data_IF_967551615897
#
_entry.id   IF_967551615897
#
_cell.length_a   1.000
_cell.length_b   1.000
_cell.length_c   1.000
_cell.angle_alpha   90.00
_cell.angle_beta   90.00
_cell.angle_gamma   90.00
#
_symmetry.space_group_name_H-M   'P 1'
#
loop_
_entity.id
_entity.type
_entity.pdbx_description
1 polymer ?
#
# COMPACT_ATOMS: atom_id res chain seq x y z
N UNK A 1 -18.65 -24.71 -19.20
CA UNK A 1 -17.34 -25.01 -19.91
C UNK A 1 -16.58 -23.62 -19.25
N UNK A 2 -15.97 -23.85 -18.42
CA UNK A 2 -14.92 -23.30 -17.61
C UNK A 2 -13.63 -23.21 -18.41
N UNK A 3 -13.45 -22.07 -19.31
CA UNK A 3 -11.57 -21.76 -19.92
C UNK A 3 -10.69 -21.97 -18.41
N UNK A 4 -10.33 -22.93 -18.36
CA UNK A 4 -9.31 -22.97 -17.72
C UNK A 4 -7.79 -22.61 -17.83
N UNK A 5 -8.10 -21.54 -18.47
CA UNK A 5 -6.59 -21.20 -19.26
C UNK A 5 -6.01 -20.31 -17.69
N UNK A 6 -6.13 -20.75 -16.79
CA UNK A 6 -5.81 -19.98 -15.41
C UNK A 6 -4.45 -21.09 -14.89
N UNK A 7 -3.20 -21.00 -15.97
CA UNK A 7 -2.30 -21.30 -15.80
C UNK A 7 -0.89 -20.41 -16.31
N UNK A 8 -0.79 -19.28 -15.60
CA UNK A 8 0.28 -18.65 -15.46
C UNK A 8 0.82 -18.36 -13.68
N UNK A 9 1.69 -19.01 -13.20
CA UNK A 9 1.48 -18.79 -11.68
C UNK A 9 1.69 -16.91 -11.60
N UNK A 10 1.65 -15.84 -12.36
CA UNK A 10 1.69 -14.84 -12.47
C UNK A 10 0.20 -13.99 -11.95
N UNK A 11 0.32 -13.10 -10.97
CA UNK A 11 -0.65 -12.34 -10.48
C UNK A 11 -0.70 -10.64 -10.90
N UNK A 12 -1.73 -10.47 -12.40
CA UNK A 12 -0.58 -9.14 -12.74
C UNK A 12 -1.31 -7.99 -12.34
N UNK A 13 -0.94 -6.66 -11.54
CA UNK A 13 -0.97 -6.15 -10.87
C UNK A 13 -0.45 -4.54 -11.58
N UNK A 14 -1.09 -4.51 -12.10
CA UNK A 14 -0.71 -3.08 -13.27
C UNK A 14 -0.54 -1.49 -12.54
N UNK A 15 -1.06 -1.35 -11.76
CA UNK A 15 -1.31 -0.08 -10.77
C UNK A 15 -0.65 -0.29 -9.61
N UNK A 16 0.39 -1.26 -9.26
CA UNK A 16 1.11 -1.04 -8.11
C UNK A 16 2.91 -1.29 -9.05
N UNK A 17 3.26 -0.28 -8.57
CA UNK A 17 5.17 -0.43 -8.97
C UNK A 17 5.71 -1.58 -8.34
N UNK A 18 6.41 -2.01 -8.58
CA UNK A 18 7.33 -3.26 -7.99
C UNK A 18 8.22 -2.96 -6.72
N UNK A 19 8.52 -1.38 -6.91
CA UNK A 19 9.39 -0.72 -5.80
C UNK A 19 8.00 -1.20 -4.04
N UNK A 20 6.87 -0.49 -4.59
CA UNK A 20 5.43 -0.33 -3.65
C UNK A 20 5.86 -1.81 -3.63
N UNK A 21 5.01 -3.02 -4.08
CA UNK A 21 4.87 -4.16 -3.85
C UNK A 21 5.90 -4.67 -3.04
N UNK A 22 7.50 -4.50 -3.65
CA UNK A 22 8.13 -5.09 -2.37
C UNK A 22 8.24 -4.53 -0.61
N UNK A 23 7.40 -3.28 -0.50
CA UNK A 23 7.56 -2.85 0.48
C UNK A 23 6.34 -3.48 1.59
N UNK A 24 4.84 -3.53 0.76
CA UNK A 24 3.69 -4.38 1.05
C UNK A 24 3.75 -5.63 1.71
N UNK A 25 5.00 -6.51 0.65
CA UNK A 25 5.57 -8.08 1.58
C UNK A 25 5.59 -7.72 2.25
N UNK A 26 6.95 -6.77 2.48
CA UNK A 26 7.34 -6.45 3.81
C UNK A 26 6.57 -6.40 4.87
N UNK A 27 5.66 -5.55 5.03
CA UNK A 27 5.03 -5.23 5.63
C UNK A 27 4.32 -6.87 6.28
N UNK A 28 3.52 -7.50 5.48
CA UNK A 28 2.93 -8.51 5.26
C UNK A 28 3.70 -9.94 5.98
N UNK A 29 5.00 -9.70 5.80
CA UNK A 29 6.05 -10.73 6.21
C UNK A 29 6.06 -9.91 7.62
N UNK A 30 6.23 -8.90 7.77
CA UNK A 30 6.67 -8.60 9.60
C UNK A 30 5.32 -8.80 10.45
N UNK A 31 4.15 -8.80 9.79
CA UNK A 31 2.93 -8.72 10.77
C UNK A 31 2.85 -10.30 10.68
N UNK A 32 3.49 -10.84 9.81
CA UNK A 32 2.97 -12.81 10.18
C UNK A 32 4.13 -13.19 11.25
N UNK A 33 5.38 -12.92 11.15
CA UNK A 33 6.56 -13.09 11.89
C UNK A 33 5.94 -12.95 13.49
N UNK A 34 5.95 -11.30 13.38
CA UNK A 34 5.38 -10.97 15.09
C UNK A 34 3.93 -10.53 15.76
N UNK A 35 4.22 -11.61 16.85
CA UNK A 35 2.75 -11.43 17.32
C UNK A 35 2.54 -9.68 18.20
N UNK A 36 1.51 -9.21 18.24
CA UNK A 36 1.02 -7.89 19.00
C UNK A 36 2.66 -7.79 20.05
N UNK A 37 3.47 -7.23 19.50
CA UNK A 37 4.89 -7.02 20.72
C UNK A 37 5.16 -5.60 20.40
N UNK A 38 6.10 -5.15 21.32
CA UNK A 38 6.62 -3.89 21.33
C UNK A 38 7.37 -3.55 19.77
N UNK A 39 7.63 -4.42 19.52
CA UNK A 39 8.64 -4.88 18.39
C UNK A 39 7.89 -4.43 16.69
N UNK A 40 6.55 -5.24 17.01
CA UNK A 40 5.93 -4.62 15.99
C UNK A 40 5.06 -3.22 15.90
N UNK A 41 4.93 -2.79 16.93
CA UNK A 41 4.86 -1.35 17.12
C UNK A 41 5.75 -0.29 16.94
N UNK A 42 6.92 -1.06 17.24
CA UNK A 42 8.44 -0.21 16.75
C UNK A 42 8.42 -0.10 15.08
N UNK A 43 8.32 -1.43 14.89
CA UNK A 43 8.30 -1.37 13.10
C UNK A 43 7.24 -0.76 12.67
N UNK A 44 6.11 -0.63 12.97
CA UNK A 44 5.40 0.48 12.13
C UNK A 44 5.51 1.61 12.43
N UNK A 45 6.02 1.96 13.52
CA UNK A 45 6.18 3.31 13.36
C UNK A 45 7.38 3.66 12.48
N UNK A 46 8.21 2.50 12.13
CA UNK A 46 9.65 3.41 10.87
C UNK A 46 9.04 3.57 9.45
N UNK A 47 7.81 2.29 9.39
CA UNK A 47 7.43 1.98 8.09
C UNK A 47 6.91 2.76 8.06
N UNK A 48 6.13 3.99 8.29
CA UNK A 48 5.41 4.85 8.35
C UNK A 48 5.98 6.55 7.81
N UNK A 49 7.30 6.36 8.26
CA UNK A 49 8.70 7.03 8.12
C UNK A 49 9.03 7.05 6.74
N UNK A 50 8.54 7.25 5.53
CA UNK A 50 8.51 6.91 4.26
C UNK A 50 7.94 8.69 3.61
N UNK A 51 8.64 8.90 2.64
CA UNK A 51 8.54 10.11 2.28
C UNK A 51 7.14 10.19 1.61
N UNK A 52 6.44 11.52 1.63
CA UNK A 52 4.71 11.66 1.55
C UNK A 52 4.38 10.81 -0.51
N UNK A 53 5.55 10.67 -1.58
CA UNK A 53 5.39 10.11 -2.61
C UNK A 53 5.41 8.83 -2.84
N UNK A 54 5.71 8.22 -1.67
CA UNK A 54 6.01 6.54 -1.24
C UNK A 54 4.80 6.32 -0.22
N UNK A 55 4.25 7.19 0.73
CA UNK A 55 3.45 6.87 0.91
C UNK A 55 1.77 6.96 0.65
N UNK A 56 1.90 7.77 -0.29
CA UNK A 56 0.98 7.81 -1.45
C UNK A 56 0.69 6.82 -2.07
N UNK A 57 1.62 6.29 -3.04
CA UNK A 57 1.48 4.73 -3.73
C UNK A 57 1.14 3.60 -2.49
N UNK A 58 1.84 3.82 -1.51
CA UNK A 58 1.20 2.47 -0.39
C UNK A 58 -0.27 2.55 -0.43
N UNK A 59 -0.59 3.94 -0.05
CA UNK A 59 -2.44 3.96 0.10
C UNK A 59 -2.80 3.57 -0.99
N UNK A 60 -2.79 3.56 -1.75
CA UNK A 60 -3.58 3.06 -3.50
C UNK A 60 -2.83 1.97 -3.80
N UNK A 61 -1.91 1.32 -3.21
CA UNK A 61 -1.64 0.07 -3.42
C UNK A 61 -2.63 -1.12 -2.16
N UNK A 62 -2.45 -0.43 -1.25
CA UNK A 62 -3.39 -1.26 -0.14
C UNK A 62 -4.72 -0.56 -0.06
N UNK A 63 -5.61 0.25 -1.17
CA UNK A 63 -6.39 0.34 -1.54
C UNK A 63 -7.04 -0.86 -2.89
N UNK A 64 -5.81 -0.88 -3.44
CA UNK A 64 -6.12 -1.83 -4.99
C UNK A 64 -6.11 -3.46 -4.38
N UNK A 65 -5.43 -3.73 -3.30
CA UNK A 65 -5.33 -5.10 -2.73
C UNK A 65 -6.64 -5.32 -1.41
N UNK A 66 -6.88 -4.59 -1.40
CA UNK A 66 -8.23 -4.49 -0.39
C UNK A 66 -7.77 -5.04 0.65
N UNK A 67 -6.42 -4.43 1.32
CA UNK A 67 -5.58 -4.71 2.76
C UNK A 67 -6.24 -3.85 3.45
N UNK A 68 -7.23 -3.56 4.63
CA UNK A 68 -7.86 -2.75 5.22
C UNK A 68 -6.97 -2.40 6.37
N UNK A 69 -6.06 -3.36 6.97
CA UNK A 69 -4.91 -3.25 8.06
C UNK A 69 -3.91 -2.67 7.76
N UNK A 70 -3.63 -2.63 6.75
CA UNK A 70 -2.49 -1.83 6.09
C UNK A 70 -3.11 -0.37 5.80
N UNK A 71 -4.36 0.03 4.64
CA UNK A 71 -4.87 1.16 4.69
C UNK A 71 -5.09 1.45 5.62
N UNK A 72 -5.71 1.21 6.89
CA UNK A 72 -5.34 1.57 8.66
C UNK A 72 -4.47 2.08 8.98
N UNK A 73 -3.45 1.65 9.22
CA UNK A 73 -2.25 1.99 9.65
C UNK A 73 -1.75 2.97 8.83
N UNK A 74 -1.80 3.01 7.37
CA UNK A 74 -1.26 4.30 7.13
C UNK A 74 -1.90 5.63 6.91
N UNK A 75 -3.43 5.54 7.53
CA UNK A 75 -3.94 6.31 7.08
C UNK A 75 -3.74 7.68 8.60
N UNK A 76 -3.07 7.22 9.56
CA UNK A 76 -3.22 7.08 11.11
C UNK A 76 -2.34 8.98 11.08
N UNK A 77 -1.70 8.93 10.27
CA UNK A 77 -0.78 10.69 10.33
C UNK A 77 -1.79 11.44 9.06
N UNK A 78 -2.89 12.34 9.04
CA UNK A 78 -4.11 12.61 8.81
C UNK A 78 -3.31 14.04 7.51
N UNK A 79 -2.69 14.76 8.42
CA UNK A 79 -3.08 16.00 7.84
C UNK A 79 -1.94 16.33 6.72
N UNK A 80 -0.76 15.50 6.37
CA UNK A 80 -0.12 15.45 5.11
C UNK A 80 -0.63 14.40 4.29
N UNK A 81 -1.87 14.25 4.32
CA UNK A 81 -2.03 13.00 3.08
C UNK A 81 -3.67 13.20 2.40
N UNK A 82 -4.10 14.28 3.34
CA UNK A 82 -5.02 14.70 2.72
C UNK A 82 -4.89 15.17 2.25
N UNK A 83 -3.73 16.82 2.09
CA UNK A 83 -3.65 17.43 1.08
C UNK A 83 -2.96 16.84 -0.49
N UNK A 84 -2.22 15.81 0.44
CA UNK A 84 -1.22 14.92 -1.31
C UNK A 84 -2.47 14.53 -2.06
N UNK A 85 -3.33 13.72 -1.57
CA UNK A 85 -4.51 13.15 -2.02
C UNK A 85 -5.66 14.12 -2.99
N UNK A 86 -6.23 15.21 -2.58
CA UNK A 86 -6.53 16.37 -3.00
C UNK A 86 -5.48 16.79 -4.45
N UNK A 87 -4.38 17.01 -4.12
CA UNK A 87 -3.40 17.80 -5.23
C UNK A 87 -3.71 16.55 -6.44
N UNK A 88 -2.76 15.27 -6.32
CA UNK A 88 -2.87 14.54 -7.24
C UNK A 88 -4.53 14.10 -8.13
N UNK A 89 -5.42 13.45 -7.41
CA UNK A 89 -6.96 13.53 -8.40
C UNK A 89 -6.83 14.99 -8.86
N UNK A 90 -7.14 16.37 -8.40
CA UNK A 90 -7.04 17.36 -9.38
C UNK A 90 -6.17 17.03 -10.22
N UNK A 91 -5.03 17.24 -10.19
CA UNK A 91 -3.76 16.84 -11.44
C UNK A 91 -4.30 15.96 -12.08
N UNK A 92 -4.72 14.50 -12.10
CA UNK A 92 -5.03 13.70 -12.58
C UNK A 92 -6.35 13.76 -13.74
N UNK A 93 -7.54 15.05 -13.32
CA UNK A 93 -8.52 15.02 -14.00
C UNK A 93 -8.66 16.09 -15.15
N UNK A 94 -7.37 17.07 -14.68
CA UNK A 94 -6.98 18.03 -15.68
C UNK A 94 -5.70 17.58 -17.30
N UNK A 95 -5.80 16.27 -16.83
CA UNK A 95 -4.74 15.81 -18.02
C UNK A 95 -5.25 14.93 -18.86
N UNK A 96 -7.01 14.71 -18.60
CA UNK A 96 -7.74 14.20 -19.20
C UNK A 96 -9.29 14.88 -20.17
#
# INVERSE_FOLDING_TARGET
>A
MVKDDCASNTIPLPNVSSKTMTKVIEYWKKHLELEETDELKTFDKNFLKVHLSELCDLIIAANYLDDKELLDALLIEPEEICQAYNIKYVKKRSNE
#
